data_IF_096078519896
#
_entry.id   IF_096078519896
#
_cell.length_a   1.000
_cell.length_b   1.000
_cell.length_c   1.000
_cell.angle_alpha   90.00
_cell.angle_beta   90.00
_cell.angle_gamma   90.00
#
_symmetry.space_group_name_H-M   'P 1'
#
loop_
_entity.id
_entity.type
_entity.pdbx_description
1 polymer ?
#
# COMPACT_ATOMS: atom_id res chain seq x y z
N UNK A 1 -19.05 -25.59 32.96
CA UNK A 1 -17.73 -26.12 31.67
C UNK A 1 -18.81 -25.84 30.36
N UNK A 2 -19.13 -24.76 29.57
CA UNK A 2 -20.06 -25.05 28.37
C UNK A 2 -19.01 -25.36 27.18
N UNK A 3 -18.72 -26.54 26.90
CA UNK A 3 -18.40 -26.88 25.56
C UNK A 3 -18.66 -26.13 24.84
N UNK A 4 -18.16 -24.92 23.82
CA UNK A 4 -18.27 -24.34 22.70
C UNK A 4 -18.13 -25.04 21.60
N UNK A 5 -19.50 -25.41 21.31
CA UNK A 5 -19.48 -25.67 19.48
C UNK A 5 -18.87 -25.08 18.66
N UNK A 6 -17.83 -25.56 18.09
CA UNK A 6 -16.85 -24.54 17.03
C UNK A 6 -17.52 -24.80 16.01
N UNK A 7 -18.49 -23.96 15.33
CA UNK A 7 -19.11 -24.63 14.28
C UNK A 7 -18.42 -24.13 13.07
N UNK A 8 -18.04 -25.12 12.51
CA UNK A 8 -17.42 -25.58 11.45
C UNK A 8 -18.17 -25.50 10.16
N UNK A 9 -18.63 -23.92 10.42
CA UNK A 9 -19.31 -23.75 9.34
C UNK A 9 -18.60 -23.09 7.68
N UNK A 10 -19.31 -23.13 6.55
CA UNK A 10 -18.71 -23.20 5.50
C UNK A 10 -18.29 -21.15 5.07
N UNK A 11 -17.09 -21.06 5.23
CA UNK A 11 -17.17 -19.78 4.75
C UNK A 11 -17.68 -18.95 3.90
N UNK A 12 -18.76 -19.23 3.01
CA UNK A 12 -19.49 -18.30 2.77
C UNK A 12 -20.97 -17.85 3.81
N UNK A 13 -21.19 -18.12 4.76
CA UNK A 13 -21.89 -17.75 6.00
C UNK A 13 -21.15 -16.13 6.20
N UNK A 14 -20.08 -15.71 6.08
CA UNK A 14 -19.46 -14.06 6.11
C UNK A 14 -19.03 -13.58 4.42
N UNK A 15 -20.10 -14.16 2.90
CA UNK A 15 -19.56 -14.14 2.20
C UNK A 15 -19.67 -12.22 1.70
N UNK A 16 -20.95 -11.32 2.43
CA UNK A 16 -21.62 -10.37 1.97
C UNK A 16 -20.60 -9.22 2.95
N UNK A 17 -19.86 -9.63 3.11
CA UNK A 17 -18.56 -8.76 4.40
C UNK A 17 -17.30 -8.80 3.65
N UNK A 18 -17.65 -9.82 3.26
CA UNK A 18 -16.00 -9.81 1.87
C UNK A 18 -16.04 -9.56 0.50
N UNK A 19 -17.13 -9.78 -0.14
CA UNK A 19 -17.81 -8.90 -1.24
C UNK A 19 -17.19 -7.50 -1.19
N UNK A 20 -18.07 -6.79 -0.06
CA UNK A 20 -17.71 -5.89 -0.32
C UNK A 20 -16.19 -4.81 -0.20
N UNK A 21 -15.25 -6.22 0.59
CA UNK A 21 -14.22 -5.57 0.54
C UNK A 21 -13.16 -6.01 -0.60
N UNK A 22 -13.97 -6.90 -1.14
CA UNK A 22 -13.46 -7.35 -2.67
C UNK A 22 -13.33 -6.78 -3.76
N UNK A 23 -14.89 -5.86 -3.70
CA UNK A 23 -15.26 -4.59 -4.97
C UNK A 23 -14.75 -3.49 -4.87
N UNK A 24 -14.73 -2.60 -3.15
CA UNK A 24 -13.44 -1.89 -3.09
C UNK A 24 -12.02 -2.01 -3.58
N UNK A 25 -11.82 -3.24 -3.68
CA UNK A 25 -10.65 -3.70 -4.52
C UNK A 25 -10.39 -3.83 -5.94
N UNK A 26 -11.52 -3.91 -6.47
CA UNK A 26 -11.76 -3.30 -8.10
C UNK A 26 -12.34 -2.45 -8.77
N UNK A 27 -12.20 -1.38 -7.43
CA UNK A 27 -12.69 0.93 -8.19
C UNK A 27 -11.18 0.57 -9.12
N UNK A 28 -11.88 0.91 -10.09
CA UNK A 28 -10.62 0.83 -10.67
C UNK A 28 -9.20 2.01 -10.51
N UNK A 29 -8.69 1.14 -10.15
CA UNK A 29 -6.88 2.17 -9.68
C UNK A 29 -6.42 2.21 -10.91
N UNK A 30 -5.90 3.59 -11.25
CA UNK A 30 -4.78 3.37 -12.21
C UNK A 30 -3.87 2.62 -12.73
N UNK A 31 -3.85 2.52 -13.70
CA UNK A 31 -2.84 0.83 -13.89
C UNK A 31 -1.17 1.75 -12.94
N UNK A 32 -0.27 0.91 -12.58
CA UNK A 32 0.67 1.36 -11.61
C UNK A 32 1.72 0.49 -12.68
N UNK A 33 2.41 1.68 -13.28
CA UNK A 33 3.55 0.61 -13.40
C UNK A 33 4.78 1.10 -12.56
N UNK A 34 5.66 -0.12 -12.47
CA UNK A 34 6.86 -0.53 -11.69
C UNK A 34 8.24 0.27 -12.26
N UNK A 35 8.75 1.16 -11.77
CA UNK A 35 10.06 1.39 -11.95
C UNK A 35 11.24 0.93 -11.31
N UNK A 36 12.43 0.93 -12.15
CA UNK A 36 13.54 0.05 -10.97
C UNK A 36 14.59 1.72 -11.12
N UNK A 37 15.17 1.08 -9.83
CA UNK A 37 16.29 2.56 -9.41
C UNK A 37 17.05 1.68 -8.94
N UNK A 38 18.49 1.71 -9.27
CA UNK A 38 19.53 1.47 -8.60
C UNK A 38 19.92 2.89 -8.33
N UNK A 39 20.23 2.27 -6.50
CA UNK A 39 20.78 3.19 -5.59
C UNK A 39 22.01 2.51 -4.46
N UNK A 40 23.01 3.26 -4.15
CA UNK A 40 24.07 3.28 -3.48
C UNK A 40 23.32 2.52 -2.29
N UNK A 41 24.13 1.82 -1.59
CA UNK A 41 23.81 1.05 -0.08
C UNK A 41 23.55 2.66 1.15
N UNK A 42 24.18 3.50 0.95
CA UNK A 42 24.23 4.69 1.77
C UNK A 42 23.28 5.33 1.15
N UNK A 43 22.61 5.17 0.22
CA UNK A 43 21.63 6.22 -0.18
C UNK A 43 20.25 5.59 0.34
N UNK A 44 20.39 4.26 0.03
CA UNK A 44 19.32 3.41 0.76
C UNK A 44 18.42 3.53 2.04
N UNK A 45 19.79 3.85 2.44
CA UNK A 45 19.77 3.44 4.15
C UNK A 45 19.39 5.00 4.33
N UNK A 46 20.03 6.08 4.47
CA UNK A 46 19.26 7.46 3.98
C UNK A 46 17.72 7.76 4.21
N UNK A 47 17.40 7.30 3.14
CA UNK A 47 15.96 7.12 2.51
C UNK A 47 15.07 6.37 3.05
N UNK A 48 15.76 5.37 3.88
CA UNK A 48 15.11 4.14 5.02
C UNK A 48 15.15 5.33 6.22
N UNK A 49 16.08 5.69 6.83
CA UNK A 49 15.62 6.37 8.01
C UNK A 49 15.24 7.84 7.83
N UNK A 50 14.71 8.55 6.62
CA UNK A 50 14.19 9.22 6.53
C UNK A 50 12.67 8.85 6.44
N UNK A 51 12.42 7.98 5.78
CA UNK A 51 11.06 7.50 5.62
C UNK A 51 10.46 6.99 7.33
N UNK A 52 11.39 6.55 8.22
CA UNK A 52 10.75 6.42 9.32
C UNK A 52 10.64 7.49 10.10
N UNK A 53 11.92 8.31 10.29
CA UNK A 53 11.33 10.13 11.04
C UNK A 53 10.30 10.17 10.61
N UNK A 54 10.03 10.04 9.51
CA UNK A 54 8.44 10.71 8.79
C UNK A 54 7.28 10.27 8.95
N UNK A 55 7.27 9.08 9.34
CA UNK A 55 5.90 8.24 9.46
C UNK A 55 5.99 7.78 8.04
N UNK A 56 6.21 7.74 6.85
CA UNK A 56 5.97 7.83 5.45
C UNK A 56 7.15 6.42 4.96
N UNK A 57 6.39 5.80 3.57
CA UNK A 57 6.98 5.22 2.87
C UNK A 57 7.61 5.38 1.99
N UNK A 58 9.08 4.78 1.78
CA UNK A 58 10.12 5.13 0.60
C UNK A 58 9.34 5.61 -0.59
N UNK A 59 8.25 5.01 -1.33
CA UNK A 59 7.58 4.95 -2.53
C UNK A 59 6.35 5.78 -2.39
N UNK A 60 5.97 6.60 -0.87
CA UNK A 60 5.23 8.26 -1.03
C UNK A 60 5.85 8.78 -0.72
N UNK A 61 7.02 9.25 -0.18
CA UNK A 61 8.54 10.52 -0.17
C UNK A 61 8.85 10.49 -2.25
N UNK A 62 8.60 9.13 -2.68
CA UNK A 62 9.57 8.91 -4.34
C UNK A 62 8.15 9.78 -4.50
N UNK A 63 7.23 9.19 -4.97
CA UNK A 63 5.68 9.98 -5.34
C UNK A 63 5.56 11.60 -4.95
N UNK A 64 5.81 12.28 -3.69
CA UNK A 64 5.80 13.07 -3.91
C UNK A 64 6.61 14.42 -4.80
N UNK A 65 7.72 13.62 -4.19
CA UNK A 65 8.84 14.60 -4.92
C UNK A 65 9.03 14.44 -6.65
N UNK A 66 8.62 13.35 -7.24
CA UNK A 66 7.97 13.20 -8.42
C UNK A 66 6.99 14.15 -9.39
N UNK A 67 5.85 14.05 -8.11
CA UNK A 67 4.73 14.92 -8.17
C UNK A 67 5.25 16.24 -7.95
N UNK A 68 6.21 16.85 -7.09
CA UNK A 68 6.44 18.20 -7.45
C UNK A 68 7.96 18.54 -8.23
N UNK A 69 8.34 17.36 -8.63
CA UNK A 69 9.35 18.18 -10.49
C UNK A 69 8.28 18.13 -11.44
N UNK A 70 7.03 17.07 -11.43
CA UNK A 70 6.55 17.20 -12.53
C UNK A 70 5.13 18.55 -12.42
N UNK A 71 4.76 18.92 -11.75
CA UNK A 71 3.79 20.15 -11.88
C UNK A 71 4.32 21.15 -10.80
N UNK A 72 5.92 21.14 -10.73
CA UNK A 72 6.54 22.33 -10.77
C UNK A 72 7.35 23.08 -11.63
N UNK A 73 7.34 22.09 -12.58
CA UNK A 73 8.36 22.58 -13.91
C UNK A 73 7.18 22.73 -15.09
N UNK A 74 5.68 23.14 -14.73
CA UNK A 74 4.33 24.20 -15.29
C UNK A 74 4.70 25.10 -15.67
N UNK A 75 5.86 26.42 -15.06
CA UNK A 75 5.47 27.60 -15.26
C UNK A 75 6.29 28.50 -15.89
#
# INVERSE_FOLDING_TARGET
MTKGVLSAGRPSAKADKRKEATLASLADRPAKKRVNIDLTYEEHQRLKIYAAQNGMTIKDILREQIDKLIDGDQA
#
